data_IF_745945447497
#
_entry.id   IF_745945447497
#
_cell.length_a   1.000
_cell.length_b   1.000
_cell.length_c   1.000
_cell.angle_alpha   90.00
_cell.angle_beta   90.00
_cell.angle_gamma   90.00
#
_symmetry.space_group_name_H-M   'P 1'
#
loop_
_entity.id
_entity.type
_entity.pdbx_description
1 polymer ?
#
# COMPACT_ATOMS: atom_id res chain seq x y z
N UNK A 1 -18.70 -15.20 8.72
CA UNK A 1 -19.25 -13.51 7.97
C UNK A 1 -18.08 -13.25 7.14
N UNK A 2 -17.59 -13.08 5.86
CA UNK A 2 -16.57 -12.37 5.46
C UNK A 2 -16.88 -10.82 5.40
N UNK A 3 -15.81 -10.48 6.73
CA UNK A 3 -15.45 -9.05 6.52
C UNK A 3 -15.64 -8.67 5.36
N UNK A 4 -16.24 -7.65 4.34
CA UNK A 4 -16.04 -6.70 3.21
C UNK A 4 -15.36 -5.68 3.76
N UNK A 5 -13.79 -5.60 3.78
CA UNK A 5 -12.84 -4.63 3.59
C UNK A 5 -13.12 -4.00 2.85
N UNK A 6 -13.41 -2.97 4.02
CA UNK A 6 -13.83 -1.60 2.27
C UNK A 6 -12.61 -1.37 1.98
N UNK A 7 -12.28 -0.90 0.63
CA UNK A 7 -11.39 -0.28 -0.10
C UNK A 7 -10.97 1.05 0.54
N UNK A 8 -9.86 1.25 0.69
CA UNK A 8 -9.40 3.23 1.02
C UNK A 8 -9.97 3.90 0.47
N UNK A 9 -10.49 3.57 -1.13
CA UNK A 9 -11.19 4.89 -1.81
C UNK A 9 -12.58 4.62 -1.27
N UNK A 10 -12.87 3.97 -0.56
CA UNK A 10 -14.44 3.66 0.24
C UNK A 10 -14.48 4.44 1.21
N UNK A 11 -13.30 4.25 1.92
CA UNK A 11 -13.35 4.68 3.54
C UNK A 11 -12.83 6.12 3.52
N UNK A 12 -12.09 7.06 2.71
CA UNK A 12 -12.29 8.20 2.45
C UNK A 12 -12.16 9.04 1.25
N UNK A 13 -12.60 9.87 1.40
CA UNK A 13 -13.43 10.59 -0.01
C UNK A 13 -12.25 11.38 -0.58
N UNK A 14 -12.13 11.50 -1.90
CA UNK A 14 -11.08 11.95 -2.95
C UNK A 14 -10.63 13.37 -2.49
N UNK A 15 -10.88 14.03 -1.67
CA UNK A 15 -10.14 15.34 -1.41
C UNK A 15 -9.73 15.33 -0.09
N UNK A 16 -10.05 14.16 0.77
CA UNK A 16 -9.04 13.84 1.98
C UNK A 16 -7.85 13.24 1.30
N UNK A 17 -7.95 11.95 0.29
CA UNK A 17 -6.65 11.28 -0.21
C UNK A 17 -5.79 12.11 -0.96
N UNK A 18 -6.49 13.60 -1.71
CA UNK A 18 -5.59 14.77 -2.43
C UNK A 18 -4.86 14.94 -1.63
N UNK A 19 -5.45 15.90 -0.86
CA UNK A 19 -4.82 16.82 0.53
C UNK A 19 -3.75 15.73 0.93
N UNK A 20 -3.97 14.98 1.61
CA UNK A 20 -3.22 13.97 2.51
C UNK A 20 -1.96 13.32 1.33
N UNK A 21 -1.94 12.77 -0.03
CA UNK A 21 -1.02 12.44 -1.18
C UNK A 21 0.06 13.83 -1.10
N UNK A 22 -0.35 14.90 -1.37
CA UNK A 22 0.11 16.31 -1.75
C UNK A 22 0.77 16.44 -0.55
N UNK A 23 0.67 16.48 1.16
CA UNK A 23 1.43 16.79 2.17
C UNK A 23 2.48 16.00 1.82
N UNK A 24 1.94 14.36 1.45
CA UNK A 24 3.43 13.72 1.85
C UNK A 24 4.11 13.68 0.35
N UNK A 25 4.11 14.04 -0.65
CA UNK A 25 4.91 14.19 -1.15
C UNK A 25 5.92 15.69 -1.07
N UNK A 26 5.47 16.72 -0.84
CA UNK A 26 5.77 17.84 -0.47
C UNK A 26 6.96 17.47 0.35
N UNK A 27 6.54 16.58 1.74
CA UNK A 27 7.56 16.16 2.65
C UNK A 27 8.45 15.46 2.08
N UNK A 28 8.01 14.24 1.40
CA UNK A 28 9.16 13.28 1.21
C UNK A 28 9.49 13.40 -0.50
N UNK A 29 10.08 14.18 -1.04
CA UNK A 29 10.39 14.91 -2.62
C UNK A 29 10.24 13.77 -3.75
N UNK A 30 11.09 12.75 -2.76
CA UNK A 30 11.94 11.66 -4.02
C UNK A 30 10.67 10.33 -3.90
N UNK A 31 9.75 10.59 -2.85
CA UNK A 31 8.82 8.88 -2.46
C UNK A 31 7.34 9.61 -2.95
N UNK A 32 6.87 8.05 -3.35
CA UNK A 32 5.95 8.03 -4.17
C UNK A 32 4.84 7.32 -3.09
N UNK A 33 4.16 7.96 -1.77
CA UNK A 33 2.83 7.51 -1.23
C UNK A 33 1.76 5.93 -2.48
N UNK A 34 1.97 5.07 -2.09
CA UNK A 34 0.86 4.25 -2.60
C UNK A 34 0.34 2.84 -1.32
N UNK A 35 -1.00 3.10 -2.04
CA UNK A 35 -1.79 2.32 -1.34
C UNK A 35 -1.93 0.66 -2.05
N UNK A 36 -1.51 -0.31 -1.26
CA UNK A 36 -1.80 -2.12 -1.56
C UNK A 36 -3.06 -2.18 -0.90
N UNK A 37 -3.44 -3.19 -1.87
CA UNK A 37 -4.67 -3.84 -1.26
C UNK A 37 -4.81 -5.02 -1.71
N UNK A 38 -5.10 -5.97 -1.08
CA UNK A 38 -5.58 -7.11 -1.91
C UNK A 38 -7.09 -7.33 -2.55
N UNK A 39 -6.34 -8.02 -3.98
CA UNK A 39 -7.55 -7.91 -4.86
C UNK A 39 -9.29 -8.97 -4.31
N UNK A 40 -10.14 -9.05 -4.21
CA UNK A 40 -11.14 -9.86 -3.80
C UNK A 40 -11.41 -11.09 -3.89
N UNK A 41 -10.44 -11.52 -5.39
CA UNK A 41 -10.77 -13.28 -5.58
C UNK A 41 -9.32 -13.74 -5.98
N UNK A 42 -8.54 -13.18 -4.75
CA UNK A 42 -7.23 -13.59 -4.68
C UNK A 42 -6.51 -14.60 -3.32
N UNK A 43 -5.97 -15.72 -3.34
CA UNK A 43 -5.63 -16.63 -2.70
C UNK A 43 -4.17 -15.86 -2.09
N UNK A 44 -3.55 -14.73 -2.10
CA UNK A 44 -2.66 -14.06 -1.42
C UNK A 44 -2.94 -13.94 -0.21
N UNK A 45 -2.36 -13.97 0.91
CA UNK A 45 -2.53 -13.51 2.63
C UNK A 45 -2.63 -11.97 2.61
N UNK A 46 -3.45 -11.64 3.86
CA UNK A 46 -4.13 -10.30 4.24
C UNK A 46 -2.66 -9.49 4.72
N UNK A 47 -2.68 -8.21 3.93
CA UNK A 47 -2.41 -7.05 3.81
C UNK A 47 -2.05 -6.96 5.25
N UNK A 48 -0.69 -6.81 6.10
CA UNK A 48 -1.55 -5.77 7.63
C UNK A 48 -1.05 -4.49 7.27
N UNK A 49 0.01 -4.08 6.46
CA UNK A 49 0.26 -2.89 6.30
C UNK A 49 -0.18 -2.29 4.84
N UNK A 50 -1.27 -0.96 4.59
CA UNK A 50 -1.71 -1.04 3.26
C UNK A 50 -1.56 0.07 2.62
N UNK A 51 -0.28 0.75 3.67
CA UNK A 51 0.24 2.03 3.08
C UNK A 51 1.59 2.27 2.89
N UNK A 52 1.95 2.33 1.07
CA UNK A 52 3.85 2.21 1.07
C UNK A 52 4.66 4.19 0.82
N UNK A 53 5.63 3.91 1.03
CA UNK A 53 6.27 5.00 0.51
C UNK A 53 7.77 4.53 -0.40
N UNK A 54 7.22 4.29 -1.27
CA UNK A 54 8.32 4.04 -2.32
C UNK A 54 9.66 4.64 -3.04
N UNK A 55 10.77 4.83 -3.55
CA UNK A 55 11.44 6.03 -3.90
C UNK A 55 11.19 5.84 -5.23
N UNK A 56 10.79 7.40 -6.18
CA UNK A 56 10.74 7.11 -7.44
C UNK A 56 11.27 6.43 -8.40
N UNK A 57 12.27 6.13 -8.37
CA UNK A 57 13.48 5.61 -9.01
C UNK A 57 13.21 4.26 -8.99
N UNK A 58 12.32 3.35 -8.49
CA UNK A 58 12.27 2.02 -7.57
C UNK A 58 11.78 1.54 -9.04
N UNK A 59 11.87 0.40 -9.74
CA UNK A 59 12.04 -0.68 -10.42
C UNK A 59 10.82 -1.08 -9.86
N UNK A 60 9.43 -1.62 -10.37
CA UNK A 60 8.42 -2.39 -9.91
C UNK A 60 8.32 -3.70 -9.69
N UNK A 61 9.51 -4.22 -9.84
CA UNK A 61 10.03 -6.09 -9.97
C UNK A 61 10.64 -5.77 -8.28
N UNK A 62 11.18 -4.74 -7.57
CA UNK A 62 12.17 -4.60 -6.82
C UNK A 62 10.63 -4.18 -5.87
N UNK A 63 9.38 -3.15 -5.92
CA UNK A 63 8.43 -2.90 -4.98
C UNK A 63 7.86 -4.26 -4.92
N UNK A 64 7.19 -5.42 -5.74
CA UNK A 64 6.65 -6.00 -5.71
C UNK A 64 7.20 -6.95 -4.74
N UNK A 65 8.25 -7.53 -4.80
CA UNK A 65 9.09 -8.15 -3.76
C UNK A 65 9.47 -7.63 -2.65
N UNK A 66 9.55 -6.62 -2.41
CA UNK A 66 9.14 -6.05 -1.49
C UNK A 66 7.81 -6.03 -0.53
N UNK A 67 6.98 -6.18 -1.04
CA UNK A 67 5.64 -6.47 -0.32
C UNK A 67 5.78 -7.76 -0.22
N UNK A 68 6.27 -8.42 -1.10
CA UNK A 68 6.09 -10.21 -0.58
C UNK A 68 6.72 -10.03 0.63
N UNK A 69 7.40 -9.27 1.26
CA UNK A 69 7.90 -10.25 2.77
C UNK A 69 7.07 -9.41 3.58
N UNK A 70 6.28 -9.04 3.33
CA UNK A 70 5.51 -8.39 4.50
C UNK A 70 4.05 -9.06 4.30
N UNK A 71 3.91 -9.69 3.25
CA UNK A 71 2.94 -10.61 2.87
C UNK A 71 2.97 -12.09 3.79
N UNK A 72 4.30 -12.74 3.91
CA UNK A 72 5.06 -13.84 4.29
C UNK A 72 5.45 -13.23 5.60
N UNK A 73 4.65 -14.08 6.52
CA UNK A 73 4.38 -13.68 7.67
C UNK A 73 6.06 -14.57 8.74
N UNK A 74 6.60 -14.95 7.74
CA UNK A 74 7.21 -16.22 7.77
C UNK A 74 9.10 -15.90 7.72
N UNK A 75 9.61 -15.37 8.58
CA UNK A 75 11.35 -15.33 9.37
C UNK A 75 11.91 -14.39 8.78
N UNK A 76 12.31 -13.13 9.09
CA UNK A 76 13.25 -12.65 9.90
C UNK A 76 13.99 -12.94 10.87
N UNK A 77 14.98 -13.88 10.68
CA UNK A 77 15.87 -13.72 11.67
C UNK A 77 15.99 -13.02 12.62
#
# INVERSE_FOLDING_TARGET
>A
MTLLNKSFKQEYSLEKRKTISEKIKNRYKDRLPIIVERAPNSNVPDITKKKFLAPSNMVVSNFIMEIRKHLDGSKQN
#
